data_IF_878377910666
#
_entry.id   IF_878377910666
#
_cell.length_a   1.000
_cell.length_b   1.000
_cell.length_c   1.000
_cell.angle_alpha   90.00
_cell.angle_beta   90.00
_cell.angle_gamma   90.00
#
_symmetry.space_group_name_H-M   'P 1'
#
loop_
_entity.id
_entity.type
_entity.pdbx_description
1 polymer ?
#
# COMPACT_ATOMS: atom_id res chain seq x y z
N UNK A 1 -20.74 -13.59 -1.59
CA UNK A 1 -19.79 -13.59 -1.35
C UNK A 1 -19.32 -15.06 -1.81
N UNK A 2 -18.06 -15.38 -1.80
CA UNK A 2 -16.97 -16.66 -1.74
C UNK A 2 -17.04 -17.24 -0.87
N UNK A 3 -16.88 -18.67 -0.90
CA UNK A 3 -16.86 -19.91 0.30
C UNK A 3 -15.34 -19.38 0.97
N UNK A 4 -14.38 -19.53 0.09
CA UNK A 4 -13.00 -19.35 0.51
C UNK A 4 -12.81 -17.72 1.56
N UNK A 5 -12.99 -16.82 1.18
CA UNK A 5 -13.23 -15.61 1.17
C UNK A 5 -14.23 -15.05 2.76
N UNK A 6 -15.49 -16.13 2.44
CA UNK A 6 -15.85 -16.28 3.70
C UNK A 6 -15.74 -17.08 5.32
N UNK A 7 -14.71 -17.71 4.57
CA UNK A 7 -13.64 -18.42 5.68
C UNK A 7 -12.34 -17.38 6.49
N UNK A 8 -11.94 -16.99 5.42
CA UNK A 8 -10.90 -16.08 5.59
C UNK A 8 -11.53 -14.75 6.61
N UNK A 9 -12.68 -14.17 6.09
CA UNK A 9 -12.95 -13.02 6.89
C UNK A 9 -13.65 -13.54 8.26
N UNK A 10 -14.20 -14.89 8.49
CA UNK A 10 -14.30 -15.40 10.00
C UNK A 10 -12.80 -15.56 10.60
N UNK A 11 -11.66 -15.84 10.24
CA UNK A 11 -10.59 -15.78 10.51
C UNK A 11 -9.98 -14.57 11.18
N UNK A 12 -9.95 -13.52 10.31
CA UNK A 12 -10.09 -11.91 10.22
C UNK A 12 -10.01 -11.40 11.07
N UNK A 13 -11.75 -11.92 11.40
CA UNK A 13 -12.70 -11.02 12.07
C UNK A 13 -12.07 -11.33 14.03
N UNK A 14 -12.50 -12.51 13.86
CA UNK A 14 -11.56 -13.11 15.19
C UNK A 14 -10.54 -13.17 15.68
N UNK A 15 -9.28 -12.56 14.49
CA UNK A 15 -8.08 -11.99 15.06
C UNK A 15 -7.69 -10.84 15.26
N UNK A 16 -8.95 -10.12 14.88
CA UNK A 16 -8.50 -7.91 14.96
C UNK A 16 -10.17 -7.78 16.16
N UNK A 17 -10.90 -9.11 16.41
CA UNK A 17 -11.98 -8.65 17.33
C UNK A 17 -13.34 -8.07 17.30
N UNK A 18 -13.54 -7.96 15.89
CA UNK A 18 -14.79 -7.43 15.53
C UNK A 18 -15.75 -8.37 14.78
N UNK A 19 -15.77 -9.20 15.67
CA UNK A 19 -16.81 -10.16 14.85
C UNK A 19 -18.18 -9.93 15.55
N UNK A 20 -18.33 -8.63 16.25
CA UNK A 20 -20.05 -8.13 16.66
C UNK A 20 -20.02 -6.90 15.30
N UNK A 21 -18.81 -6.25 14.78
CA UNK A 21 -19.74 -5.71 13.38
C UNK A 21 -20.25 -6.17 12.39
N UNK A 22 -20.96 -5.65 11.54
CA UNK A 22 -21.81 -6.01 10.38
C UNK A 22 -21.07 -6.92 9.42
N UNK A 23 -21.22 -7.87 8.89
CA UNK A 23 -20.80 -8.45 7.38
C UNK A 23 -19.92 -7.70 6.79
N UNK A 24 -20.70 -6.94 6.45
CA UNK A 24 -20.43 -5.72 5.17
C UNK A 24 -19.20 -4.98 5.59
N UNK A 25 -19.09 -4.21 6.93
CA UNK A 25 -18.20 -3.47 7.69
C UNK A 25 -16.86 -4.13 7.86
N UNK A 26 -17.07 -5.86 8.43
CA UNK A 26 -16.02 -6.56 8.18
C UNK A 26 -15.12 -7.37 7.16
N UNK A 27 -15.79 -7.48 6.31
CA UNK A 27 -15.23 -7.03 4.69
C UNK A 27 -14.39 -5.84 4.10
N UNK A 28 -15.26 -4.97 4.36
CA UNK A 28 -14.44 -3.95 4.06
C UNK A 28 -13.14 -3.65 4.73
N UNK A 29 -13.11 -3.74 5.79
CA UNK A 29 -11.92 -3.65 6.51
C UNK A 29 -10.88 -4.78 6.43
N UNK A 30 -11.24 -5.89 5.95
CA UNK A 30 -10.43 -7.38 5.59
C UNK A 30 -9.90 -7.08 4.09
N UNK A 31 -11.12 -6.25 3.56
CA UNK A 31 -10.32 -5.71 1.92
C UNK A 31 -9.13 -4.79 2.14
N UNK A 32 -9.35 -3.69 3.08
CA UNK A 32 -8.49 -2.96 2.97
C UNK A 32 -7.28 -3.48 3.50
N UNK A 33 -7.28 -4.07 4.29
CA UNK A 33 -5.94 -5.27 5.49
C UNK A 33 -5.30 -6.28 4.21
N UNK A 34 -6.12 -6.84 3.31
CA UNK A 34 -5.49 -7.64 2.60
C UNK A 34 -5.07 -6.64 1.53
N UNK A 35 -5.26 -5.45 1.45
CA UNK A 35 -4.59 -4.74 0.40
C UNK A 35 -3.31 -4.17 0.62
N UNK A 36 -3.62 -3.17 1.87
CA UNK A 36 -2.21 -2.55 2.48
C UNK A 36 -1.16 -3.86 3.08
N UNK A 37 -1.68 -4.26 3.68
CA UNK A 37 -0.63 -5.57 4.43
C UNK A 37 -0.18 -6.88 3.39
N UNK A 38 -0.82 -6.89 2.36
CA UNK A 38 -0.77 -7.78 1.38
C UNK A 38 -0.22 -7.88 0.53
N UNK A 39 -0.90 -6.47 -0.37
CA UNK A 39 -0.36 -6.38 -2.03
C UNK A 39 0.82 -5.19 -1.28
N UNK A 40 0.74 -3.94 -0.92
CA UNK A 40 1.60 -3.22 -0.79
C UNK A 40 2.51 -3.19 0.20
N UNK A 41 2.55 -4.01 1.13
CA UNK A 41 2.99 -4.76 2.09
C UNK A 41 3.47 -3.49 3.11
N UNK A 42 2.85 -2.56 3.47
CA UNK A 42 2.25 -1.28 4.38
C UNK A 42 2.18 -1.81 5.70
N UNK A 43 2.76 -1.33 7.05
CA UNK A 43 2.32 -1.50 8.21
C UNK A 43 1.51 -0.76 9.04
N UNK A 44 0.22 -0.32 8.46
CA UNK A 44 -0.94 0.16 8.53
C UNK A 44 -2.03 -0.92 9.12
N UNK A 45 -2.93 0.33 10.08
CA UNK A 45 -3.64 -0.28 11.02
C UNK A 45 -4.97 -0.60 9.72
N UNK A 46 -5.66 -1.01 9.16
CA UNK A 46 -7.04 -0.81 7.68
C UNK A 46 -7.88 -0.87 9.00
N UNK A 47 -8.47 -0.44 9.98
CA UNK A 47 -9.57 -0.08 11.01
C UNK A 47 -9.10 1.57 10.80
N UNK A 48 -8.14 1.94 10.95
CA UNK A 48 -7.90 3.51 10.98
C UNK A 48 -8.20 4.17 9.54
N UNK A 49 -7.93 3.49 8.74
CA UNK A 49 -8.40 3.16 7.46
C UNK A 49 -9.79 3.07 6.70
N UNK A 50 -10.71 3.00 7.39
CA UNK A 50 -12.22 2.58 7.37
C UNK A 50 -12.98 3.59 7.51
N UNK A 51 -13.70 4.05 6.77
CA UNK A 51 -14.45 5.29 6.96
C UNK A 51 -16.19 4.99 7.63
N UNK A 52 -16.30 5.30 8.39
CA UNK A 52 -17.78 4.75 8.84
C UNK A 52 -18.73 5.93 8.09
N UNK A 53 -19.28 5.46 6.64
CA UNK A 53 -20.73 5.65 6.09
C UNK A 53 -20.57 4.92 4.90
N UNK A 54 -22.11 4.81 4.24
CA UNK A 54 -22.21 4.38 3.06
C UNK A 54 -22.97 5.27 1.98
N UNK A 55 -22.81 6.24 2.21
CA UNK A 55 -23.07 6.60 0.96
C UNK A 55 -22.12 7.90 -0.13
N UNK A 56 -21.03 7.79 0.59
CA UNK A 56 -19.88 8.59 0.00
C UNK A 56 -19.24 7.75 -1.33
N UNK A 57 -19.70 6.34 -1.37
CA UNK A 57 -18.68 5.77 -2.95
C UNK A 57 -17.60 5.82 -2.34
N UNK A 58 -17.30 5.27 -1.42
CA UNK A 58 -15.81 4.80 -0.70
C UNK A 58 -16.06 4.31 0.27
N UNK A 59 -15.19 3.53 0.96
CA UNK A 59 -15.75 2.44 2.32
C UNK A 59 -14.13 3.06 2.80
N UNK A 60 -12.84 3.34 2.34
CA UNK A 60 -11.95 4.00 3.11
C UNK A 60 -10.82 5.09 2.13
N UNK A 61 -10.35 5.26 2.96
CA UNK A 61 -9.45 6.31 1.92
C UNK A 61 -8.05 6.59 3.29
N UNK A 62 -7.13 6.23 2.49
CA UNK A 62 -5.29 6.46 2.91
C UNK A 62 -4.52 7.72 2.78
N UNK A 63 -3.85 8.38 3.56
CA UNK A 63 -3.28 9.22 3.18
C UNK A 63 -2.14 8.77 3.49
N UNK A 64 -0.94 8.08 2.74
CA UNK A 64 0.32 7.88 3.18
C UNK A 64 1.61 9.23 3.55
N UNK A 65 2.28 9.32 3.91
CA UNK A 65 3.40 10.02 3.68
C UNK A 65 4.56 9.31 4.41
N UNK A 66 5.68 8.92 3.28
CA UNK A 66 6.97 8.76 4.31
C UNK A 66 6.21 7.07 4.31
N UNK A 67 5.14 6.49 3.78
CA UNK A 67 4.77 5.17 4.68
C UNK A 67 4.05 4.87 5.68
N UNK A 68 3.72 6.51 6.20
CA UNK A 68 3.11 6.38 7.70
C UNK A 68 1.60 7.01 7.01
N UNK A 69 0.69 6.15 7.87
CA UNK A 69 -0.59 6.98 7.52
C UNK A 69 -0.59 8.52 8.34
N UNK A 70 -1.52 9.15 7.51
CA UNK A 70 -1.94 10.46 7.90
C UNK A 70 -3.76 10.95 8.23
N UNK A 71 -3.83 11.37 9.01
CA UNK A 71 -5.27 11.21 9.97
C UNK A 71 -5.84 12.87 9.46
N UNK A 72 -5.09 14.14 9.03
CA UNK A 72 -5.59 15.07 9.42
C UNK A 72 -4.46 16.13 8.53
N UNK A 73 -4.39 17.11 8.64
CA UNK A 73 -3.99 18.67 8.27
C UNK A 73 -2.75 18.50 9.02
N UNK A 74 -2.78 18.34 10.23
CA UNK A 74 -1.65 18.66 11.55
C UNK A 74 -0.72 17.64 11.21
N UNK A 75 -1.14 16.55 11.08
CA UNK A 75 -0.33 15.17 11.05
C UNK A 75 0.10 15.34 9.42
N UNK A 76 -0.36 15.77 8.86
CA UNK A 76 0.18 16.14 7.12
C UNK A 76 1.70 17.06 7.27
N UNK A 77 1.08 18.53 7.92
CA UNK A 77 2.40 19.38 7.94
C UNK A 77 3.65 19.17 8.59
N UNK A 78 3.22 18.38 9.53
CA UNK A 78 4.51 17.94 10.49
C UNK A 78 5.61 17.26 9.78
N UNK A 79 5.18 15.72 9.40
CA UNK A 79 5.83 15.08 8.13
C UNK A 79 6.09 15.52 7.12
N UNK A 80 5.08 16.47 6.41
CA UNK A 80 6.11 17.26 4.77
C UNK A 80 7.30 18.07 5.43
N UNK A 81 7.02 18.71 6.65
CA UNK A 81 7.90 19.47 6.87
C UNK A 81 9.43 18.39 7.30
N UNK A 82 9.17 17.60 8.01
CA UNK A 82 10.03 16.40 8.14
C UNK A 82 11.39 15.96 6.87
N UNK A 83 10.87 16.35 5.65
CA UNK A 83 11.41 15.81 5.01
C UNK A 83 11.84 16.81 3.78
N UNK A 84 12.62 16.54 3.04
CA UNK A 84 12.64 17.94 1.66
C UNK A 84 11.79 17.22 0.67
N UNK A 85 11.88 16.04 0.32
CA UNK A 85 11.61 15.65 -0.55
C UNK A 85 9.96 14.63 -0.35
N UNK A 86 9.29 14.22 0.55
CA UNK A 86 8.65 13.66 0.72
C UNK A 86 7.69 12.05 0.10
N UNK A 87 7.69 10.84 0.19
CA UNK A 87 6.57 10.18 -0.81
C UNK A 87 5.14 10.05 -0.58
N UNK A 88 4.78 10.61 -1.54
CA UNK A 88 3.17 10.74 -0.94
C UNK A 88 2.20 9.91 -1.72
N UNK A 89 1.39 9.02 -1.14
CA UNK A 89 0.47 8.26 -1.94
C UNK A 89 -1.14 8.26 -1.30
N UNK A 90 -1.96 8.45 -2.29
CA UNK A 90 -3.30 8.54 -2.18
C UNK A 90 -4.11 6.73 -2.31
N UNK A 91 -4.39 6.14 -1.33
CA UNK A 91 -4.97 5.02 -1.78
C UNK A 91 -6.47 5.29 -1.65
N UNK A 92 -7.55 4.67 -2.56
CA UNK A 92 -9.01 4.13 -2.34
C UNK A 92 -9.61 3.24 -2.21
N UNK A 93 -10.15 3.07 -1.58
CA UNK A 93 -11.25 1.45 -1.35
C UNK A 93 -12.74 1.40 -1.41
N UNK A 94 -12.97 0.97 -2.62
CA UNK A 94 -14.14 0.30 -2.48
C UNK A 94 -14.38 -1.56 -2.52
N UNK A 95 -15.56 -2.03 -1.85
CA UNK A 95 -15.83 -3.38 -1.36
C UNK A 95 -17.30 -3.99 -1.13
N UNK A 96 -17.31 -4.88 -2.51
CA UNK A 96 -18.69 -5.19 -1.91
C UNK A 96 -18.62 -6.77 -1.80
N UNK A 97 -19.63 -7.11 -1.09
CA UNK A 97 -19.90 -8.77 -1.03
C UNK A 97 -20.06 -9.77 -1.80
N UNK A 98 -20.67 -8.86 -2.56
CA UNK A 98 -21.28 -9.33 -3.86
C UNK A 98 -20.61 -10.05 -4.80
N UNK A 99 -20.93 -10.80 -5.44
CA UNK A 99 -20.01 -11.49 -6.55
C UNK A 99 -19.89 -10.97 -8.20
N UNK A 100 -21.27 -9.80 -8.37
CA UNK A 100 -21.33 -8.82 -9.54
C UNK A 100 -20.14 -7.44 -9.27
N UNK A 101 -19.67 -7.35 -10.70
CA UNK A 101 -19.32 -5.53 -10.87
C UNK A 101 -20.28 -4.92 -11.48
N UNK A 102 -20.64 -4.44 -10.28
CA UNK A 102 -22.19 -3.36 -11.28
C UNK A 102 -21.52 -1.58 -12.05
N UNK A 103 -22.08 -1.29 -13.11
CA UNK A 103 -21.22 -0.20 -13.84
C UNK A 103 -21.47 1.52 -12.90
N UNK A 104 -22.65 0.89 -12.42
CA UNK A 104 -23.50 1.85 -11.26
C UNK A 104 -22.56 2.44 -9.80
N UNK A 105 -22.29 1.02 -9.21
CA UNK A 105 -21.35 1.21 -8.17
C UNK A 105 -19.84 1.33 -8.62
N UNK A 106 -19.44 0.89 -9.73
CA UNK A 106 -17.97 1.21 -9.96
C UNK A 106 -17.94 3.15 -10.84
N UNK A 107 -18.57 3.54 -11.10
CA UNK A 107 -19.12 4.81 -11.27
C UNK A 107 -18.77 5.63 -10.31
N UNK A 108 -19.78 5.76 -9.39
CA UNK A 108 -19.93 6.14 -7.72
C UNK A 108 -18.48 6.21 -7.27
N UNK A 109 -18.17 4.99 -7.36
CA UNK A 109 -16.42 5.34 -6.50
C UNK A 109 -15.66 6.36 -7.40
N UNK A 110 -15.72 5.89 -8.72
CA UNK A 110 -14.85 6.92 -9.60
C UNK A 110 -15.34 8.59 -9.00
N UNK A 111 -16.62 8.82 -9.39
CA UNK A 111 -17.04 9.71 -9.08
C UNK A 111 -16.41 10.28 -7.75
N UNK A 112 -16.51 9.28 -6.50
CA UNK A 112 -16.39 10.00 -5.47
C UNK A 112 -14.71 10.09 -5.26
N UNK A 113 -14.07 9.19 -5.59
CA UNK A 113 -12.40 9.74 -5.89
C UNK A 113 -12.33 11.06 -6.49
N UNK A 114 -13.18 11.04 -7.54
CA UNK A 114 -12.73 12.62 -8.47
C UNK A 114 -13.05 13.64 -7.04
N UNK A 115 -14.23 13.72 -6.87
CA UNK A 115 -14.77 14.19 -5.98
C UNK A 115 -14.31 14.75 -4.96
N UNK A 116 -13.34 13.73 -4.26
CA UNK A 116 -12.30 13.91 -2.66
C UNK A 116 -11.93 15.27 -3.07
N UNK A 117 -10.97 15.11 -4.52
CA UNK A 117 -9.96 15.70 -5.02
C UNK A 117 -10.34 17.30 -5.80
N UNK A 118 -11.46 17.52 -5.69
CA UNK A 118 -12.27 18.38 -6.44
C UNK A 118 -12.93 19.42 -4.53
N UNK A 119 -12.93 18.96 -3.55
CA UNK A 119 -13.17 19.22 -3.05
C UNK A 119 -15.13 18.92 -2.92
N UNK A 120 -15.36 18.55 -3.55
CA UNK A 120 -17.04 17.91 -3.47
C UNK A 120 -17.49 17.18 -2.25
N UNK A 121 -16.77 16.23 -1.96
CA UNK A 121 -17.25 15.26 -0.66
C UNK A 121 -16.73 16.68 0.42
N UNK A 122 -16.34 17.17 0.44
CA UNK A 122 -16.62 18.45 1.98
C UNK A 122 -17.88 18.87 2.58
N UNK A 123 -17.60 18.10 3.47
CA UNK A 123 -18.95 17.93 4.42
C UNK A 123 -19.86 16.90 4.40
N UNK A 124 -19.56 15.67 3.98
CA UNK A 124 -20.04 14.39 3.97
C UNK A 124 -19.73 13.72 5.08
N UNK A 125 -18.33 13.92 5.58
CA UNK A 125 -18.26 13.48 6.90
C UNK A 125 -16.76 14.15 7.74
N UNK A 126 -16.86 14.15 9.06
CA UNK A 126 -15.48 14.91 9.69
C UNK A 126 -14.72 13.84 9.32
N UNK A 127 -14.55 12.77 8.62
CA UNK A 127 -13.33 12.10 8.68
C UNK A 127 -12.97 12.34 7.29
N UNK A 128 -13.72 12.51 6.38
CA UNK A 128 -13.02 12.97 5.07
C UNK A 128 -12.83 14.51 4.74
N UNK A 129 -13.08 15.23 5.53
CA UNK A 129 -12.91 16.24 5.77
C UNK A 129 -11.78 16.75 6.48
N UNK A 130 -11.01 16.16 7.36
CA UNK A 130 -9.78 16.27 7.82
C UNK A 130 -8.94 15.25 6.25
N UNK A 131 -9.05 14.27 5.87
CA UNK A 131 -8.05 13.66 5.37
C UNK A 131 -8.39 14.90 3.39
N UNK A 132 -8.93 15.93 3.79
CA UNK A 132 -9.47 16.82 2.27
C UNK A 132 -8.17 17.51 3.11
N UNK A 133 -8.68 18.13 4.43
CA UNK A 133 -7.56 18.93 4.90
C UNK A 133 -6.06 18.62 4.85
N UNK A 134 -5.39 17.20 5.05
CA UNK A 134 -4.69 16.78 4.87
C UNK A 134 -4.28 16.58 2.95
N UNK A 135 -4.80 16.47 2.21
CA UNK A 135 -5.02 16.42 0.87
C UNK A 135 -4.60 17.66 0.13
N UNK A 136 -4.93 18.69 0.87
CA UNK A 136 -4.54 20.65 0.38
C UNK A 136 -3.19 21.02 1.39
N UNK A 137 -2.92 19.88 2.37
CA UNK A 137 -1.61 20.23 2.95
C UNK A 137 -0.17 20.07 2.00
N UNK A 138 -0.94 18.72 1.94
CA UNK A 138 0.26 17.78 0.60
C UNK A 138 0.27 18.92 -0.53
N UNK A 139 -0.96 19.26 -1.32
CA UNK A 139 -0.51 20.11 -2.58
C UNK A 139 -0.23 21.23 -2.35
N UNK A 140 -0.26 21.78 -1.42
CA UNK A 140 0.44 23.36 -0.75
C UNK A 140 2.06 23.03 -0.66
N UNK A 141 2.40 21.98 -0.22
CA UNK A 141 3.73 21.96 -0.04
C UNK A 141 4.80 20.63 -1.26
N UNK A 142 3.97 20.17 -1.61
CA UNK A 142 4.43 19.14 -3.01
C UNK A 142 4.96 20.44 -4.21
N UNK A 143 6.51 20.92 -3.91
CA UNK A 143 6.77 21.08 -5.25
C UNK A 143 7.71 20.68 -5.92
N UNK A 144 8.39 19.08 -5.94
CA UNK A 144 9.13 18.64 -6.35
C UNK A 144 8.65 17.28 -7.55
N UNK A 145 7.96 16.58 -6.72
CA UNK A 145 7.06 15.14 -6.81
C UNK A 145 5.78 15.12 -6.73
N UNK A 146 4.74 14.64 -7.62
CA UNK A 146 3.46 14.48 -7.24
C UNK A 146 2.97 13.38 -6.35
N UNK A 147 2.13 13.50 -6.03
CA UNK A 147 1.68 12.00 -4.79
C UNK A 147 1.51 11.01 -6.41
N UNK A 148 1.69 9.98 -5.57
CA UNK A 148 0.63 8.65 -6.25
C UNK A 148 -0.51 8.37 -5.86
N UNK A 149 -1.61 7.83 -6.74
CA UNK A 149 -2.53 7.70 -6.56
C UNK A 149 -3.12 5.72 -6.61
N UNK A 150 -4.01 5.20 -5.82
CA UNK A 150 -3.86 3.82 -6.38
C UNK A 150 -5.77 3.73 -5.53
N UNK A 151 -6.11 3.32 -6.65
CA UNK A 151 -7.47 3.19 -6.52
C UNK A 151 -8.36 1.94 -6.62
N UNK A 152 -8.84 0.65 -6.01
CA UNK A 152 -9.07 -0.29 -5.12
C UNK A 152 -10.29 -0.82 -4.94
N UNK A 153 -11.82 -1.47 -6.38
CA UNK A 153 -12.66 -2.12 -5.97
C UNK A 153 -12.49 -2.92 -5.83
N UNK A 154 -13.43 -3.73 -4.84
CA UNK A 154 -13.07 -5.27 -4.82
C UNK A 154 -14.61 -5.44 -4.90
N UNK A 155 -14.54 -6.72 -5.21
CA UNK A 155 -15.61 -8.03 -4.99
C UNK A 155 -15.21 -8.87 -4.68
N UNK A 156 -16.16 -10.51 -4.62
CA UNK A 156 -15.55 -11.37 -4.27
C UNK A 156 -16.25 -12.68 -5.28
N UNK A 157 -16.43 -11.76 -6.62
CA UNK A 157 -16.53 -12.46 -8.09
C UNK A 157 -15.34 -12.70 -8.61
N UNK A 158 -15.47 -13.40 -9.88
CA UNK A 158 -14.22 -13.58 -10.93
C UNK A 158 -14.49 -12.22 -11.77
N UNK A 159 -13.27 -11.24 -11.93
CA UNK A 159 -13.28 -10.43 -12.69
C UNK A 159 -12.59 -10.90 -13.92
N UNK A 160 -14.07 -11.10 -15.31
CA UNK A 160 -13.14 -11.27 -16.62
C UNK A 160 -13.09 -9.95 -17.20
N UNK A 161 -12.64 -8.77 -17.03
CA UNK A 161 -12.60 -7.58 -17.62
C UNK A 161 -13.70 -7.43 -18.26
N UNK A 162 -15.12 -6.95 -18.22
CA UNK A 162 -16.09 -6.83 -19.00
C UNK A 162 -15.74 -5.55 -19.76
N UNK A 163 -16.07 -5.51 -21.13
CA UNK A 163 -15.54 -4.28 -21.78
C UNK A 163 -16.25 -2.92 -21.49
N UNK A 164 -17.18 -3.14 -20.86
CA UNK A 164 -17.90 -1.78 -20.43
C UNK A 164 -17.52 -0.78 -18.98
N UNK A 165 -16.75 -2.14 -17.97
CA UNK A 165 -16.47 -1.84 -17.18
C UNK A 165 -14.65 -1.17 -17.43
N UNK A 166 -13.95 -2.20 -18.23
CA UNK A 166 -12.77 -1.13 -18.86
C UNK A 166 -12.90 -0.14 -19.81
N UNK A 167 -13.70 -0.13 -20.15
CA UNK A 167 -14.12 0.93 -20.96
C UNK A 167 -14.26 2.36 -19.59
N UNK A 168 -15.15 2.15 -19.03
CA UNK A 168 -15.34 3.39 -17.70
C UNK A 168 -13.70 3.27 -16.91
N UNK A 169 -13.13 2.60 -16.73
CA UNK A 169 -11.86 2.21 -15.68
C UNK A 169 -10.98 3.27 -17.17
N UNK A 170 -10.65 3.07 -18.02
CA UNK A 170 -10.25 3.68 -18.93
C UNK A 170 -10.35 5.12 -19.26
N UNK A 171 -11.67 5.45 -18.96
CA UNK A 171 -12.18 7.19 -18.89
C UNK A 171 -11.44 7.59 -17.85
N UNK A 172 -11.96 6.69 -17.15
CA UNK A 172 -11.23 7.41 -15.20
C UNK A 172 -9.92 7.46 -15.37
N UNK A 173 -8.96 6.80 -15.51
CA UNK A 173 -7.41 7.13 -15.88
C UNK A 173 -7.45 7.99 -16.47
N UNK A 174 -7.87 8.70 -17.79
CA UNK A 174 -7.57 9.90 -18.70
C UNK A 174 -8.19 10.82 -17.93
N UNK A 175 -9.39 10.95 -16.75
CA UNK A 175 -9.55 12.01 -16.36
C UNK A 175 -8.38 12.12 -14.73
N UNK A 176 -8.28 10.73 -14.39
CA UNK A 176 -6.70 11.28 -13.42
C UNK A 176 -5.52 11.98 -13.92
N UNK A 177 -5.09 11.69 -15.14
CA UNK A 177 -4.09 12.24 -15.90
C UNK A 177 -4.52 13.88 -16.58
N UNK A 178 -5.64 13.73 -16.94
CA UNK A 178 -5.89 15.04 -17.12
C UNK A 178 -5.86 16.50 -15.74
N UNK A 179 -6.30 16.05 -14.49
CA UNK A 179 -6.14 16.39 -13.45
C UNK A 179 -4.30 17.31 -13.50
N UNK A 180 -3.42 16.26 -13.71
CA UNK A 180 -1.49 16.84 -14.00
C UNK A 180 -1.77 17.16 -12.03
N UNK A 181 -1.94 16.37 -11.00
CA UNK A 181 -1.58 16.47 -9.71
C UNK A 181 -0.97 15.44 -9.16
N UNK A 182 -0.84 14.01 -10.04
CA UNK A 182 -0.19 12.85 -10.32
C UNK A 182 0.98 12.87 -10.88
N UNK A 183 1.79 11.61 -9.98
CA UNK A 183 3.29 11.38 -10.61
C UNK A 183 2.79 10.26 -11.81
N UNK A 184 3.33 10.94 -12.97
CA UNK A 184 3.21 10.06 -14.64
C UNK A 184 3.76 8.94 -14.68
N UNK A 185 2.53 7.83 -14.50
CA UNK A 185 2.55 6.58 -14.77
C UNK A 185 2.99 5.76 -13.13
N UNK A 186 2.97 6.29 -12.38
CA UNK A 186 2.42 5.64 -10.90
C UNK A 186 0.56 5.53 -10.60
N UNK A 187 -0.05 6.10 -11.20
CA UNK A 187 -1.90 6.25 -11.19
C UNK A 187 -2.06 4.66 -11.22
N UNK A 188 -2.58 4.13 -10.28
CA UNK A 188 -3.30 2.39 -10.47
C UNK A 188 -4.47 2.55 -10.09
N UNK A 189 -5.11 1.98 -11.18
CA UNK A 189 -6.75 1.33 -10.88
C UNK A 189 -7.09 -0.03 -10.72
N UNK A 190 -7.27 -0.85 -10.24
CA UNK A 190 -7.50 -2.22 -9.77
C UNK A 190 -9.12 -2.49 -9.88
N UNK A 191 -9.84 -3.04 -10.19
CA UNK A 191 -10.69 -3.98 -10.23
C UNK A 191 -10.82 -5.36 -9.96
N UNK A 192 -10.67 -5.41 -8.44
CA UNK A 192 -10.16 -6.86 -7.94
C UNK A 192 -11.42 -7.95 -7.67
N UNK A 193 -10.86 -9.02 -8.20
CA UNK A 193 -11.95 -10.47 -7.78
C UNK A 193 -11.25 -11.61 -6.06
N UNK A 194 -12.34 -12.70 -6.25
CA UNK A 194 -11.78 -12.96 -5.23
C UNK A 194 -10.33 -13.67 -5.20
N UNK A 195 -10.41 -13.99 -6.37
CA UNK A 195 -8.76 -14.72 -6.48
C UNK A 195 -7.09 -13.94 -5.52
N UNK A 196 -7.28 -12.86 -6.13
CA UNK A 196 -6.35 -11.84 -6.17
C UNK A 196 -6.78 -11.29 -4.31
N UNK A 197 -7.88 -11.47 -4.02
CA UNK A 197 -7.85 -10.72 -2.30
C UNK A 197 -7.85 -12.13 -1.52
N UNK A 198 -7.88 -13.54 -1.94
CA UNK A 198 -7.56 -14.58 -1.41
C UNK A 198 -6.12 -14.45 -1.68
N UNK A 199 -5.41 -14.39 -2.20
CA UNK A 199 -3.83 -13.84 -2.51
C UNK A 199 -3.28 -13.25 -1.35
N UNK A 200 -3.85 -11.78 -1.24
CA UNK A 200 -3.43 -11.12 -0.77
C UNK A 200 -3.32 -11.07 0.30
N UNK A 201 -4.64 -11.76 1.24
CA UNK A 201 -5.22 -12.37 2.70
C UNK A 201 -3.94 -12.56 3.05
N UNK A 202 -3.39 -13.85 2.46
CA UNK A 202 -2.58 -15.10 2.99
C UNK A 202 -1.18 -14.05 2.80
N UNK A 203 -0.78 -13.45 2.45
CA UNK A 203 0.46 -12.68 2.13
C UNK A 203 0.37 -11.93 3.32
N UNK A 204 -0.70 -11.27 3.84
CA UNK A 204 -0.34 -10.27 4.96
C UNK A 204 -0.16 -10.67 6.23
N UNK A 205 -0.59 -12.45 6.33
CA UNK A 205 -0.99 -12.94 7.35
C UNK A 205 0.37 -13.96 7.68
N UNK A 206 0.72 -13.99 6.41
CA UNK A 206 2.05 -14.82 6.75
C UNK A 206 3.27 -14.41 7.21
N UNK A 207 3.67 -15.36 8.42
CA UNK A 207 5.28 -14.60 9.33
C UNK A 207 6.16 -14.61 8.10
N UNK A 208 6.78 -13.80 7.61
CA UNK A 208 7.81 -13.87 6.58
C UNK A 208 8.95 -14.35 7.47
N UNK A 209 8.73 -15.83 7.18
CA UNK A 209 10.48 -16.61 7.29
C UNK A 209 11.08 -16.34 6.32
N UNK A 210 12.31 -15.53 6.09
CA UNK A 210 12.70 -15.91 4.15
C UNK A 210 14.72 -16.60 4.40
N UNK A 211 14.38 -17.79 4.09
CA UNK A 211 15.50 -18.21 4.07
C UNK A 211 16.72 -17.41 2.98
N UNK A 212 17.57 -17.42 3.63
CA UNK A 212 19.10 -16.82 2.34
C UNK A 212 20.05 -18.30 2.42
N UNK A 213 20.50 -17.56 0.80
CA UNK A 213 21.90 -18.35 1.14
C UNK A 213 22.87 -17.44 1.50
N UNK A 214 23.76 -18.11 2.50
CA UNK A 214 24.57 -16.75 3.06
C UNK A 214 26.22 -17.49 3.41
N UNK A 215 26.60 -18.42 1.88
CA UNK A 215 27.64 -19.15 1.71
C UNK A 215 29.01 -18.48 2.01
N UNK A 216 28.97 -17.07 2.05
CA UNK A 216 30.45 -16.17 2.48
C UNK A 216 30.08 -15.65 3.84
N UNK A 217 29.64 -16.72 4.86
CA UNK A 217 30.19 -15.79 6.10
C UNK A 217 30.80 -16.28 6.92
N UNK A 218 31.17 -15.42 8.30
CA UNK A 218 31.97 -15.54 8.95
C UNK A 218 30.86 -16.29 10.67
N UNK A 219 31.67 -17.19 10.61
CA UNK A 219 30.67 -17.41 12.48
C UNK A 219 31.34 -16.11 13.51
N UNK A 220 30.83 -14.96 14.09
CA UNK A 220 31.41 -14.02 14.93
C UNK A 220 31.77 -15.24 16.35
N UNK A 221 32.50 -14.97 17.52
CA UNK A 221 32.43 -15.33 18.87
C UNK A 221 31.53 -14.87 19.64
N UNK A 222 31.38 -15.92 20.64
CA UNK A 222 29.98 -16.12 21.24
C UNK A 222 29.90 -14.94 22.12
N UNK A 223 28.79 -14.71 22.45
CA UNK A 223 28.81 -13.35 23.95
C UNK A 223 27.39 -13.73 24.72
N UNK A 224 27.68 -13.71 25.77
CA UNK A 224 26.71 -14.17 26.97
C UNK A 224 25.35 -13.55 26.36
N UNK A 225 25.04 -12.03 25.52
CA UNK A 225 23.48 -12.15 24.78
C UNK A 225 23.36 -11.82 23.98
N UNK A 226 24.74 -12.67 22.47
CA UNK A 226 23.78 -13.31 21.28
C UNK A 226 24.07 -14.48 20.83
N UNK A 227 23.26 -15.40 21.33
CA UNK A 227 23.23 -16.95 20.50
C UNK A 227 24.43 -17.32 19.70
N UNK A 228 24.16 -16.55 18.52
CA UNK A 228 24.90 -16.44 17.30
C UNK A 228 24.88 -15.18 16.48
N UNK A 229 26.15 -14.97 15.92
CA UNK A 229 26.27 -13.64 14.98
C UNK A 229 26.66 -14.12 13.46
N UNK A 230 26.92 -13.41 12.54
CA UNK A 230 27.44 -13.95 11.19
C UNK A 230 28.15 -12.86 11.04
N UNK A 231 29.01 -12.63 10.12
CA UNK A 231 29.28 -11.54 9.01
C UNK A 231 29.44 -11.67 8.00
N UNK A 232 29.96 -11.11 7.05
CA UNK A 232 29.85 -11.94 5.68
C UNK A 232 29.14 -11.08 4.71
N UNK A 233 29.32 -12.08 2.73
CA UNK A 233 28.80 -11.22 1.82
C UNK A 233 27.20 -11.94 1.32
N UNK A 234 26.41 -11.13 0.77
CA UNK A 234 25.37 -11.48 0.20
C UNK A 234 25.12 -11.04 -1.00
N UNK A 235 24.84 -11.62 -1.67
CA UNK A 235 24.24 -11.21 -3.40
C UNK A 235 23.04 -10.46 -3.37
N UNK A 236 22.88 -9.61 -4.11
CA UNK A 236 21.65 -8.80 -4.43
C UNK A 236 20.36 -9.79 -4.47
N UNK A 237 20.64 -10.84 -5.12
CA UNK A 237 18.91 -11.42 -5.61
C UNK A 237 18.67 -12.44 -3.86
N UNK A 238 19.87 -12.65 -2.93
CA UNK A 238 19.53 -13.10 -1.85
C UNK A 238 18.93 -11.66 -0.75
N UNK A 239 19.81 -10.58 -0.98
CA UNK A 239 19.00 -9.60 -0.69
C UNK A 239 17.68 -9.23 -0.66
N UNK A 240 17.53 -9.38 -2.30
CA UNK A 240 16.18 -8.98 -2.33
C UNK A 240 15.15 -9.64 -1.92
N UNK A 241 15.55 -11.19 -2.01
CA UNK A 241 14.44 -12.12 -0.72
C UNK A 241 14.27 -11.47 0.65
N UNK A 242 14.76 -10.74 1.39
CA UNK A 242 14.80 -10.94 2.62
C UNK A 242 13.90 -9.48 2.56
N UNK A 243 13.16 -8.65 1.81
CA UNK A 243 12.01 -7.88 1.23
C UNK A 243 11.22 -7.97 0.45
N UNK A 244 10.94 -9.04 -0.33
CA UNK A 244 10.21 -9.14 -1.19
C UNK A 244 8.96 -10.06 -0.38
N UNK A 245 8.04 -9.57 -0.84
CA UNK A 245 6.44 -10.47 -0.20
C UNK A 245 6.36 -11.73 -1.61
N UNK A 246 6.03 -12.82 -0.57
CA UNK A 246 6.01 -13.84 -2.06
C UNK A 246 4.47 -14.38 -1.52
N UNK A 247 3.21 -15.01 -2.58
CA UNK A 247 2.50 -15.70 -2.43
C UNK A 247 2.43 -17.15 -1.97
N UNK A 248 1.52 -17.62 -1.55
CA UNK A 248 1.43 -19.31 -1.70
C UNK A 248 2.37 -20.03 -1.99
N UNK A 249 2.73 -19.74 -3.36
CA UNK A 249 3.37 -20.61 -4.52
C UNK A 249 4.41 -20.18 -4.63
N UNK A 250 5.43 -19.23 -3.74
CA UNK A 250 6.69 -18.91 -3.90
C UNK A 250 6.76 -17.77 -4.95
N UNK A 251 5.90 -17.27 -4.88
CA UNK A 251 6.33 -16.20 -6.48
C UNK A 251 6.37 -14.76 -5.88
N UNK A 252 7.16 -14.07 -6.10
CA UNK A 252 7.18 -12.37 -5.50
C UNK A 252 6.34 -11.52 -6.22
N UNK A 253 5.27 -11.12 -5.32
CA UNK A 253 4.28 -10.41 -5.67
C UNK A 253 4.04 -8.89 -5.02
N UNK A 254 5.42 -8.63 -4.73
CA UNK A 254 5.45 -7.27 -3.78
C UNK A 254 6.90 -6.79 -3.41
N UNK A 255 7.04 -5.55 -2.81
CA UNK A 255 7.89 -6.08 -1.48
C UNK A 255 8.05 -5.40 -0.29
N UNK A 256 7.92 -5.90 1.03
CA UNK A 256 7.50 -5.39 1.92
C UNK A 256 8.39 -3.87 1.94
N UNK A 257 7.11 -2.71 2.01
CA UNK A 257 7.60 -1.98 2.23
C UNK A 257 8.14 -0.83 3.14
N UNK A 258 7.27 -1.58 4.42
CA UNK A 258 7.42 -0.91 5.60
C UNK A 258 9.69 -0.94 6.33
N UNK A 259 9.78 -2.36 5.91
CA UNK A 259 11.32 -2.29 5.98
C UNK A 259 12.19 -1.08 5.51
N UNK A 260 11.84 -0.08 4.57
CA UNK A 260 12.21 1.28 4.12
C UNK A 260 12.34 2.31 4.59
N UNK A 261 11.03 2.34 5.33
CA UNK A 261 11.11 3.61 6.24
C UNK A 261 10.72 3.34 7.47
N UNK A 262 11.54 2.09 8.32
CA UNK A 262 12.02 1.95 9.38
C UNK A 262 13.48 1.95 9.42
N UNK A 263 14.06 2.19 7.98
CA UNK A 263 15.25 3.29 8.29
C UNK A 263 15.21 5.06 8.03
N UNK A 264 15.89 4.95 9.10
CA UNK A 264 16.57 6.81 9.53
C UNK A 264 17.31 7.37 8.77
N UNK A 265 17.72 6.81 7.61
CA UNK A 265 19.00 7.37 6.45
C UNK A 265 17.84 7.96 5.83
N UNK A 266 17.80 8.84 5.52
CA UNK A 266 17.48 9.26 4.11
C UNK A 266 18.33 8.67 2.54
N UNK A 267 17.91 8.83 2.00
CA UNK A 267 18.74 8.87 0.67
C UNK A 267 18.74 10.26 0.27
N UNK A 268 20.22 10.64 0.79
CA UNK A 268 21.14 11.74 0.05
C UNK A 268 21.94 11.82 -1.33
N UNK A 269 21.17 12.31 -2.07
CA UNK A 269 21.87 12.26 -3.64
C UNK A 269 23.23 13.01 -3.79
N UNK A 270 23.50 13.62 -2.43
CA UNK A 270 24.40 13.97 -2.46
C UNK A 270 25.45 13.71 -1.66
N UNK A 271 25.26 12.39 -1.04
CA UNK A 271 26.17 11.63 0.01
C UNK A 271 27.00 10.56 -0.90
N UNK A 272 28.80 11.01 -0.76
CA UNK A 272 29.15 9.94 -1.29
C UNK A 272 29.06 8.56 -1.20
N UNK A 273 28.36 8.18 -0.53
CA UNK A 273 28.54 6.68 -0.20
C UNK A 273 27.36 6.34 -1.20
N UNK A 274 25.88 7.23 -1.08
CA UNK A 274 24.87 6.78 -2.40
C UNK A 274 25.22 7.18 -3.68
N UNK A 275 26.27 8.02 -3.99
CA UNK A 275 27.02 8.05 -5.38
C UNK A 275 27.69 6.71 -5.60
N UNK A 276 28.52 6.66 -4.79
CA UNK A 276 29.36 5.05 -4.69
C UNK A 276 28.96 4.10 -5.25
N UNK A 277 27.54 4.12 -4.01
CA UNK A 277 26.79 2.99 -4.30
C UNK A 277 26.19 2.73 -6.07
N UNK A 278 25.72 3.81 -6.26
CA UNK A 278 25.17 4.43 -7.96
C UNK A 278 26.20 3.99 -8.54
N UNK A 279 27.44 4.34 -8.66
CA UNK A 279 28.17 3.98 -9.79
C UNK A 279 28.74 2.54 -9.63
N UNK A 280 28.95 1.96 -8.81
CA UNK A 280 29.57 0.29 -8.33
C UNK A 280 27.78 -0.18 -9.30
N UNK A 281 26.85 -0.34 -8.58
CA UNK A 281 26.09 -1.28 -9.84
C UNK A 281 26.01 -0.92 -11.37
N UNK A 282 26.40 0.68 -11.67
CA UNK A 282 26.27 0.56 -13.05
C UNK A 282 27.73 0.07 -13.56
N UNK A 283 28.94 0.06 -13.05
CA UNK A 283 30.27 0.15 -13.85
C UNK A 283 29.79 -1.36 -13.63
N UNK A 284 29.52 -2.42 -12.62
CA UNK A 284 29.55 -3.70 -12.72
C UNK A 284 30.78 -4.15 -11.87
N UNK A 285 31.54 -2.94 -11.39
CA UNK A 285 32.73 -3.11 -9.90
C UNK A 285 31.89 -3.91 -8.57
N UNK A 286 32.59 -4.74 -8.03
CA UNK A 286 32.18 -5.41 -6.89
C UNK A 286 33.01 -4.70 -5.54
N UNK A 287 32.20 -3.54 -5.67
CA UNK A 287 32.63 -2.74 -4.29
C UNK A 287 31.92 -2.77 -3.10
N UNK A 288 32.30 -3.51 -2.00
CA UNK A 288 31.60 -3.52 -1.13
C UNK A 288 31.12 -2.27 0.41
N UNK A 289 30.17 -2.54 0.27
CA UNK A 289 29.57 -1.56 1.26
C UNK A 289 29.06 -2.64 2.66
N UNK A 290 29.49 -1.97 3.99
CA UNK A 290 28.23 -2.76 4.37
C UNK A 290 27.26 -1.60 5.08
N UNK A 291 26.32 -2.31 5.32
CA UNK A 291 25.32 -2.12 5.71
C UNK A 291 24.78 -2.57 7.26
#
# INVERSE_FOLDING_TARGET
>A
MNPVIRAQLREFAKANSITLDPEEKQFEIYAIFSILSGLLGESIDSYDVHLDGDEFGVDGIAVVIQGELVRDRQEADEKLAAVNNPSVEFIFFQAKTSTGYDYGDISKFFDAVTGFFNGELKGESGAVDELIGAMEAVYEKVGKRNPRISCYYVATGNYEEPSRIEKLKSSFLVDLEEMNIFDDGNTTVKIVGARELQQWYRAATSSVEVKIDFPRNVVMPSNRHVEEAYIGYLDARNLINLYAMKDADGKIIGVNRAVFFDNIRDYDSKSKINIAIKESVRSGERTTYLV
#
